data_IF_836628869142
#
_entry.id   IF_836628869142
#
_cell.length_a   1.000
_cell.length_b   1.000
_cell.length_c   1.000
_cell.angle_alpha   90.00
_cell.angle_beta   90.00
_cell.angle_gamma   90.00
#
_symmetry.space_group_name_H-M   'P 1'
#
loop_
_entity.id
_entity.type
_entity.pdbx_description
1 polymer ?
#
# COMPACT_ATOMS: atom_id res chain seq x y z
N UNK A 1 27.43 -30.89 -5.17
CA UNK A 1 26.08 -30.40 -4.66
C UNK A 1 25.82 -28.94 -5.54
N UNK A 2 25.05 -28.62 -5.93
CA UNK A 2 24.70 -27.26 -6.96
C UNK A 2 24.70 -26.26 -5.65
N UNK A 3 25.51 -25.11 -5.95
CA UNK A 3 25.37 -24.05 -4.79
C UNK A 3 24.37 -23.69 -4.70
N UNK A 4 23.86 -23.41 -3.15
CA UNK A 4 22.40 -22.89 -3.18
C UNK A 4 21.90 -21.25 -3.19
N UNK A 5 21.16 -21.40 -4.51
CA UNK A 5 20.67 -19.67 -4.78
C UNK A 5 20.52 -19.43 -3.66
N UNK A 6 20.19 -17.59 -3.45
CA UNK A 6 20.06 -17.08 -2.86
C UNK A 6 18.67 -15.76 -3.79
N UNK A 7 17.47 -16.17 -3.47
CA UNK A 7 16.38 -14.70 -3.60
C UNK A 7 16.57 -13.73 -3.03
N UNK A 8 16.43 -12.92 -2.78
CA UNK A 8 16.25 -11.65 -1.90
C UNK A 8 15.23 -10.84 -2.91
N UNK A 9 13.89 -10.91 -1.82
CA UNK A 9 12.97 -10.27 -2.07
C UNK A 9 12.57 -8.84 -0.85
N UNK A 10 13.36 -7.36 -1.62
CA UNK A 10 12.96 -6.09 -1.00
C UNK A 10 11.89 -5.48 -0.79
N UNK A 11 11.06 -5.18 0.48
CA UNK A 11 9.81 -4.62 0.30
C UNK A 11 8.65 -5.46 0.17
N UNK A 12 7.71 -5.08 2.00
CA UNK A 12 6.49 -5.93 1.56
C UNK A 12 5.11 -5.52 0.73
N UNK A 13 5.70 -5.11 -0.21
CA UNK A 13 4.80 -5.21 -1.25
C UNK A 13 3.81 -6.29 -1.59
N UNK A 14 2.82 -5.81 -2.23
CA UNK A 14 1.27 -7.02 -2.67
C UNK A 14 1.83 -7.81 -3.62
N UNK A 15 2.74 -7.29 -4.72
CA UNK A 15 3.38 -8.37 -5.48
C UNK A 15 4.28 -9.56 -4.80
N UNK A 16 5.13 -8.83 -3.96
CA UNK A 16 5.79 -9.84 -3.30
C UNK A 16 4.82 -11.16 -1.87
N UNK A 17 3.54 -10.37 -1.70
CA UNK A 17 2.47 -11.21 -1.20
C UNK A 17 2.40 -12.32 -2.33
N UNK A 18 1.97 -12.25 -3.24
CA UNK A 18 1.48 -13.20 -4.03
C UNK A 18 3.02 -14.24 -4.56
N UNK A 19 4.09 -13.77 -4.52
CA UNK A 19 5.51 -14.40 -4.53
C UNK A 19 5.76 -15.20 -3.18
N UNK A 20 5.08 -14.92 -2.14
CA UNK A 20 4.99 -16.00 -1.27
C UNK A 20 4.12 -16.72 -0.79
N UNK A 21 2.96 -16.22 -1.18
CA UNK A 21 2.14 -17.40 -1.67
C UNK A 21 2.18 -18.70 -2.32
N UNK A 22 2.62 -18.17 -3.93
CA UNK A 22 2.78 -19.16 -4.31
C UNK A 22 4.72 -19.66 -4.01
N UNK A 23 5.07 -19.57 -3.65
CA UNK A 23 6.29 -19.77 -3.35
C UNK A 23 5.88 -20.95 -1.83
N UNK A 24 4.87 -20.77 -1.05
CA UNK A 24 4.27 -21.43 0.08
C UNK A 24 3.76 -23.36 -0.73
N UNK A 25 2.69 -22.75 -1.86
CA UNK A 25 2.29 -23.78 -2.57
C UNK A 25 3.45 -24.78 -3.07
N UNK A 26 4.89 -24.28 -3.46
CA UNK A 26 5.82 -24.92 -4.65
C UNK A 26 7.06 -24.55 -4.38
N UNK A 27 7.45 -24.98 -3.18
CA UNK A 27 9.24 -24.33 -2.85
C UNK A 27 9.74 -24.95 -3.86
N UNK A 28 11.09 -24.07 -4.08
CA UNK A 28 11.73 -23.95 -5.15
C UNK A 28 13.44 -24.68 -4.48
N UNK A 29 13.44 -26.28 -4.74
CA UNK A 29 14.71 -26.77 -3.75
C UNK A 29 16.35 -25.87 -4.27
N UNK A 30 16.80 -25.74 -3.29
CA UNK A 30 18.18 -25.66 -3.49
C UNK A 30 18.31 -24.32 -3.47
N UNK A 31 17.08 -23.06 -3.11
CA UNK A 31 16.58 -21.77 -3.15
C UNK A 31 16.75 -21.26 -2.02
N UNK A 32 17.66 -20.66 -1.12
CA UNK A 32 17.66 -19.85 -0.03
C UNK A 32 16.21 -18.46 -0.62
N UNK A 33 15.26 -18.46 0.40
CA UNK A 33 14.59 -16.98 0.37
C UNK A 33 14.60 -16.35 1.56
N UNK A 34 14.78 -14.70 1.25
CA UNK A 34 15.03 -13.74 2.15
C UNK A 34 14.27 -12.78 1.83
N UNK A 35 13.38 -12.30 2.88
CA UNK A 35 12.52 -11.33 2.48
C UNK A 35 12.56 -9.98 4.09
N UNK A 36 13.32 -9.18 2.81
CA UNK A 36 13.78 -7.72 3.72
C UNK A 36 12.46 -6.69 3.68
N UNK A 37 12.13 -6.31 4.71
CA UNK A 37 11.15 -5.07 5.04
C UNK A 37 11.31 -4.50 6.31
N UNK A 38 11.32 -3.35 6.86
CA UNK A 38 10.79 -2.61 8.17
C UNK A 38 9.43 -2.76 8.60
N UNK A 39 8.35 -3.00 7.83
CA UNK A 39 7.33 -3.18 7.41
C UNK A 39 6.55 -4.45 7.48
N UNK A 40 6.23 -4.92 8.96
CA UNK A 40 5.90 -6.59 9.12
C UNK A 40 4.37 -6.48 8.92
N UNK A 41 3.48 -5.74 9.35
CA UNK A 41 2.17 -5.35 8.92
C UNK A 41 2.26 -4.76 7.99
N UNK A 42 1.53 -4.97 6.61
CA UNK A 42 1.60 -4.49 5.27
C UNK A 42 -0.21 -4.03 4.94
N UNK A 43 -0.53 -3.02 4.78
CA UNK A 43 -1.57 -2.45 4.75
C UNK A 43 -2.46 -2.94 3.33
N UNK A 44 -3.38 -3.70 2.92
CA UNK A 44 -3.90 -3.11 1.38
C UNK A 44 -4.26 -2.43 1.01
N UNK A 45 -4.07 -1.78 0.03
CA UNK A 45 -4.34 0.15 0.17
C UNK A 45 -5.58 -0.40 -0.63
N UNK A 46 -6.12 -0.99 -1.05
CA UNK A 46 -8.09 -1.26 -1.52
C UNK A 46 -8.88 -0.92 -0.32
N UNK A 47 -8.65 -1.67 0.93
CA UNK A 47 -8.83 -1.50 1.98
C UNK A 47 -9.40 -0.23 2.68
N UNK A 48 -7.37 0.42 2.62
CA UNK A 48 -7.34 1.71 3.60
C UNK A 48 -8.75 2.44 3.40
N UNK A 49 -9.56 3.12 2.20
CA UNK A 49 -10.63 4.42 2.17
C UNK A 49 -11.63 3.82 3.29
N UNK A 50 -11.70 2.12 3.25
CA UNK A 50 -13.20 1.72 4.29
C UNK A 50 -12.09 1.60 5.85
N UNK A 51 -11.05 1.57 6.37
CA UNK A 51 -10.37 1.80 7.34
C UNK A 51 -10.35 3.19 7.79
N UNK A 52 -9.75 4.37 7.12
CA UNK A 52 -10.32 5.48 7.48
C UNK A 52 -11.44 5.90 7.69
N UNK A 53 -12.70 5.18 7.04
CA UNK A 53 -14.20 5.56 7.59
C UNK A 53 -14.39 4.52 8.73
N UNK A 54 -13.63 3.81 9.15
CA UNK A 54 -14.17 3.23 10.42
C UNK A 54 -14.95 2.03 9.94
N UNK A 55 -15.06 1.63 8.63
CA UNK A 55 -15.50 0.14 8.15
C UNK A 55 -15.17 -0.56 8.68
N UNK A 56 -13.54 -1.18 8.70
CA UNK A 56 -12.49 -1.75 9.12
C UNK A 56 -11.72 -1.54 10.25
N UNK A 57 -11.34 -2.48 10.62
CA UNK A 57 -10.54 -2.49 11.56
C UNK A 57 -9.23 -2.33 10.80
N UNK A 58 -7.89 -2.08 11.66
CA UNK A 58 -6.42 -1.81 11.28
C UNK A 58 -5.89 -3.52 11.04
N UNK A 59 -6.28 -4.78 11.84
CA UNK A 59 -6.09 -6.23 11.86
C UNK A 59 -6.97 -6.76 10.94
N UNK A 60 -7.91 -6.06 10.29
CA UNK A 60 -8.70 -6.67 8.87
C UNK A 60 -7.97 -6.56 8.19
N UNK A 61 -7.25 -5.68 7.33
CA UNK A 61 -6.82 -4.82 6.06
C UNK A 61 -5.10 -4.90 6.12
N UNK A 62 -4.83 -5.48 6.75
CA UNK A 62 -3.30 -6.32 7.06
C UNK A 62 -2.39 -7.12 6.48
N UNK A 63 -2.06 -7.09 5.78
CA UNK A 63 -1.10 -9.27 5.31
C UNK A 63 0.26 -8.98 6.53
N UNK A 64 0.21 -9.81 6.92
CA UNK A 64 1.28 -10.35 8.17
C UNK A 64 2.57 -10.88 7.26
N UNK A 65 3.22 -10.01 7.37
CA UNK A 65 4.70 -10.94 6.13
C UNK A 65 5.79 -11.53 7.21
N UNK A 66 5.98 -11.53 8.34
CA UNK A 66 6.36 -12.29 9.18
C UNK A 66 5.73 -13.56 9.10
N UNK A 67 4.26 -13.43 9.42
CA UNK A 67 4.10 -14.92 9.55
C UNK A 67 3.56 -15.70 7.90
N UNK A 68 3.75 -15.07 6.97
CA UNK A 68 3.46 -15.54 5.48
C UNK A 68 5.20 -15.87 4.97
N UNK A 69 6.09 -15.07 5.68
CA UNK A 69 7.54 -15.84 5.14
C UNK A 69 7.41 -17.11 5.93
N UNK A 70 7.40 -16.98 7.35
CA UNK A 70 7.38 -18.58 8.14
C UNK A 70 7.04 -19.56 7.59
N UNK A 71 5.26 -19.65 6.79
CA UNK A 71 4.58 -20.33 6.15
C UNK A 71 4.78 -20.84 4.76
N UNK A 72 6.09 -19.59 4.03
CA UNK A 72 6.80 -20.11 2.80
C UNK A 72 8.08 -20.67 3.21
N UNK A 73 8.68 -20.85 4.22
CA UNK A 73 10.07 -20.92 4.37
C UNK A 73 11.23 -20.18 4.28
N UNK A 74 10.37 -18.93 4.20
CA UNK A 74 11.17 -17.66 3.70
C UNK A 74 11.87 -17.02 5.20
N UNK A 75 13.16 -16.63 5.28
CA UNK A 75 13.54 -15.89 5.77
C UNK A 75 13.27 -14.39 6.34
N UNK A 76 12.40 -14.04 7.39
CA UNK A 76 12.09 -12.70 7.37
C UNK A 76 13.37 -11.58 8.14
N UNK A 77 13.75 -10.36 7.23
CA UNK A 77 14.52 -9.59 7.94
C UNK A 77 14.06 -8.36 8.18
N UNK A 78 13.83 -7.89 9.23
CA UNK A 78 13.00 -6.45 10.12
C UNK A 78 14.67 -5.58 9.43
N UNK A 79 14.35 -5.21 8.15
CA UNK A 79 15.43 -3.76 7.68
C UNK A 79 15.17 -3.21 6.61
N UNK A 80 15.68 -2.04 6.76
CA UNK A 80 15.43 -1.07 5.78
C UNK A 80 16.44 -1.35 4.66
N UNK A 81 16.15 -0.85 3.17
CA UNK A 81 17.29 -0.99 2.13
C UNK A 81 18.03 0.36 2.02
N UNK A 82 19.14 0.45 2.51
CA UNK A 82 20.19 1.77 2.50
C UNK A 82 20.27 1.95 0.82
N UNK A 83 21.01 1.02 0.71
CA UNK A 83 21.83 1.10 -0.78
C UNK A 83 21.67 -0.07 -1.45
N UNK A 84 22.36 -0.37 -2.79
CA UNK A 84 21.97 -0.98 -3.57
C UNK A 84 23.30 -1.25 -4.55
N UNK A 85 24.49 -2.50 -4.53
CA UNK A 85 24.90 -2.83 -5.76
C UNK A 85 24.95 -3.75 -6.58
N UNK A 86 24.39 -2.79 -7.76
CA UNK A 86 23.72 -4.39 -8.38
C UNK A 86 24.76 -4.97 -9.18
N UNK A 87 26.31 -4.55 -9.24
CA UNK A 87 27.61 -5.12 -10.11
C UNK A 87 27.73 -6.36 -9.02
N UNK A 88 27.84 -5.85 -7.54
CA UNK A 88 28.53 -6.96 -6.67
C UNK A 88 26.96 -7.79 -6.54
N UNK A 89 26.35 -7.67 -6.76
CA UNK A 89 24.64 -8.17 -6.15
C UNK A 89 24.87 -8.21 -5.17
N UNK A 90 24.87 -6.84 -4.45
CA UNK A 90 24.94 -7.26 -3.38
C UNK A 90 23.69 -5.99 -2.68
N UNK A 91 22.81 -5.60 -1.40
CA UNK A 91 22.22 -4.95 -0.84
C UNK A 91 22.66 -4.60 0.44
N UNK A 92 22.94 -3.23 0.98
CA UNK A 92 23.02 -2.98 2.20
C UNK A 92 21.94 -2.64 3.02
N UNK A 93 21.75 -3.07 3.95
CA UNK A 93 20.49 -2.99 4.71
C UNK A 93 20.78 -1.83 6.00
N UNK A 94 19.79 -1.25 6.55
CA UNK A 94 20.26 -0.36 7.91
C UNK A 94 20.60 -0.57 9.26
N UNK A 95 20.22 -2.38 8.94
CA UNK A 95 21.22 -2.88 10.24
C UNK A 95 22.99 -2.95 10.34
N UNK A 96 23.19 -2.46 8.67
CA UNK A 96 24.95 -2.33 8.16
C UNK A 96 25.57 -3.73 8.09
N UNK A 97 24.66 -4.52 7.96
CA UNK A 97 24.96 -5.91 7.21
C UNK A 97 25.05 -5.77 5.86
N UNK A 98 25.67 -5.94 4.68
CA UNK A 98 25.60 -6.79 3.64
C UNK A 98 24.80 -7.95 3.63
N UNK A 99 24.11 -7.92 2.21
CA UNK A 99 22.99 -9.55 1.90
C UNK A 99 23.31 -9.37 1.05
N UNK A 100 24.25 -10.65 -0.35
CA UNK A 100 24.42 -10.83 -1.44
C UNK A 100 23.18 -11.37 -1.80
N UNK A 101 22.80 -11.47 -3.12
CA UNK A 101 21.94 -12.02 -3.83
C UNK A 101 22.34 -12.71 -5.47
N UNK A 102 21.61 -13.91 -5.41
CA UNK A 102 21.78 -14.30 -6.99
C UNK A 102 20.71 -13.36 -7.48
N UNK A 103 19.34 -13.42 -7.44
CA UNK A 103 18.27 -12.78 -7.66
C UNK A 103 17.90 -11.86 -6.57
N UNK A 104 17.65 -10.88 -7.26
CA UNK A 104 16.75 -9.97 -6.28
C UNK A 104 15.63 -9.22 -6.89
N UNK A 105 14.18 -8.99 -5.83
CA UNK A 105 13.27 -8.49 -6.33
C UNK A 105 13.19 -7.06 -5.49
N UNK A 106 12.46 -5.89 -6.34
CA UNK A 106 12.14 -4.94 -5.50
C UNK A 106 10.63 -4.32 -5.72
N UNK A 107 10.20 -4.07 -4.29
CA UNK A 107 8.58 -4.35 -4.22
C UNK A 107 8.48 -3.29 -2.87
N UNK A 108 8.96 -2.08 -3.17
CA UNK A 108 9.38 -1.23 -1.76
C UNK A 108 8.21 -0.43 -1.94
N UNK A 109 7.03 -0.48 -3.10
CA UNK A 109 6.33 1.06 -3.11
C UNK A 109 6.96 2.26 -3.39
N UNK A 110 6.26 2.99 -3.53
CA UNK A 110 6.56 4.85 -3.16
C UNK A 110 6.11 5.35 -2.30
N UNK A 111 6.66 6.64 -2.15
CA UNK A 111 6.65 7.81 -1.00
C UNK A 111 5.64 8.94 -2.16
N UNK A 112 5.73 9.71 -0.55
CA UNK A 112 5.23 11.39 -0.94
C UNK A 112 6.10 11.96 0.19
N UNK A 113 6.33 13.21 -0.35
CA UNK A 113 7.17 14.40 0.71
C UNK A 113 6.12 15.57 0.67
N UNK A 114 4.59 15.89 1.63
CA UNK A 114 3.79 17.16 1.82
C UNK A 114 5.14 18.09 1.71
N UNK A 115 5.27 18.90 1.08
CA UNK A 115 5.60 20.39 1.55
C UNK A 115 4.97 20.81 3.35
N UNK A 116 5.83 21.39 3.86
CA UNK A 116 5.05 21.80 5.28
C UNK A 116 4.22 22.92 5.49
N UNK A 117 2.82 22.06 6.02
CA UNK A 117 2.05 23.38 6.28
C UNK A 117 1.60 23.84 7.25
N UNK A 118 2.03 25.23 7.29
CA UNK A 118 2.08 26.07 9.02
C UNK A 118 0.95 25.71 9.30
N UNK A 119 1.03 25.61 10.57
CA UNK A 119 -0.04 25.31 11.61
C UNK A 119 -0.99 24.16 11.83
N UNK A 120 -1.00 23.32 10.05
CA UNK A 120 -1.73 22.43 9.99
C UNK A 120 -1.23 20.76 10.08
N UNK A 121 -2.06 19.53 10.75
CA UNK A 121 -1.58 18.60 10.77
C UNK A 121 -1.47 17.65 9.29
N UNK A 122 -0.42 16.93 8.65
CA UNK A 122 0.08 16.81 7.58
C UNK A 122 -0.66 15.14 7.48
N UNK A 123 -1.23 14.56 6.90
CA UNK A 123 -1.41 13.20 6.65
C UNK A 123 -1.08 12.84 5.12
N UNK A 124 0.17 12.21 4.95
CA UNK A 124 0.56 11.69 3.82
C UNK A 124 -0.09 10.23 3.62
N UNK A 125 -0.58 10.30 2.56
CA UNK A 125 -1.46 8.71 1.93
C UNK A 125 -0.56 7.84 1.68
N UNK A 126 0.63 8.43 1.39
CA UNK A 126 2.27 7.20 1.39
C UNK A 126 3.37 7.73 2.13
N UNK A 127 4.40 6.86 2.50
CA UNK A 127 4.13 5.60 2.15
C UNK A 127 2.58 4.45 3.62
N UNK A 128 2.07 3.61 3.13
CA UNK A 128 1.00 3.33 3.93
C UNK A 128 1.50 2.71 5.19
N UNK A 129 2.58 2.08 5.09
CA UNK A 129 3.11 2.14 6.72
C UNK A 129 2.78 3.03 7.54
N UNK A 130 3.30 3.91 7.16
CA UNK A 130 3.68 5.47 8.33
C UNK A 130 1.97 5.91 8.51
N UNK A 131 0.75 5.57 7.73
CA UNK A 131 -0.46 5.81 7.27
C UNK A 131 -0.80 5.42 8.90
N UNK A 132 -1.27 4.01 9.56
CA UNK A 132 -2.19 3.97 10.69
C UNK A 132 -1.70 4.79 12.36
N UNK A 133 -0.33 5.51 12.45
CA UNK A 133 -0.16 5.39 13.46
C UNK A 133 -0.10 7.50 13.26
N UNK A 134 0.05 7.87 12.13
CA UNK A 134 -0.21 9.21 11.81
C UNK A 134 -1.77 9.49 11.94
N UNK A 135 -2.66 8.56 11.64
CA UNK A 135 -4.38 8.60 11.30
C UNK A 135 -4.78 8.24 13.06
N UNK A 136 -4.06 7.81 13.40
CA UNK A 136 -4.43 7.83 15.18
C UNK A 136 -3.70 8.91 16.08
N UNK A 137 -3.11 9.99 15.59
CA UNK A 137 -2.80 11.46 16.30
C UNK A 137 -4.10 11.97 15.99
N UNK A 138 -4.56 11.88 14.53
CA UNK A 138 -5.45 13.35 14.02
C UNK A 138 -6.53 12.63 14.67
N UNK A 139 -7.08 11.48 15.25
CA UNK A 139 -8.49 11.20 15.49
C UNK A 139 -8.10 11.37 16.98
N UNK A 140 -7.05 11.29 17.57
CA UNK A 140 -7.03 11.23 19.19
C UNK A 140 -7.32 13.08 18.87
N UNK A 141 -6.41 13.88 18.13
CA UNK A 141 -6.59 15.30 18.26
C UNK A 141 -8.13 16.23 18.16
N UNK A 142 -8.92 15.25 16.98
CA UNK A 142 -10.16 15.65 16.76
C UNK A 142 -11.06 14.77 18.20
N UNK A 143 -10.58 14.05 19.01
CA UNK A 143 -11.48 13.39 20.08
C UNK A 143 -11.12 14.53 21.30
N UNK A 144 -10.21 14.39 21.53
CA UNK A 144 -9.71 15.23 23.25
C UNK A 144 -10.21 16.74 22.85
N UNK A 145 -9.63 17.30 21.79
CA UNK A 145 -9.97 19.02 21.64
C UNK A 145 -11.26 19.64 22.57
N UNK A 146 -11.20 20.64 23.12
CA UNK A 146 -12.35 20.75 23.57
C UNK A 146 -13.06 21.97 22.90
N UNK A 147 -14.39 21.97 23.34
CA UNK A 147 -15.22 22.97 22.50
C UNK A 147 -15.63 22.28 21.01
N UNK A 148 -16.64 23.06 20.42
CA UNK A 148 -17.43 23.09 18.92
C UNK A 148 -16.54 23.40 17.74
N UNK A 149 -15.55 24.07 17.68
CA UNK A 149 -14.57 25.25 17.14
C UNK A 149 -14.61 23.90 15.66
N UNK A 150 -15.13 24.42 14.39
CA UNK A 150 -14.69 23.44 13.07
C UNK A 150 -13.66 23.52 13.04
N UNK A 151 -13.39 22.36 12.56
CA UNK A 151 -12.03 21.96 11.78
C UNK A 151 -11.99 21.98 10.21
N UNK A 152 -11.23 23.01 9.70
CA UNK A 152 -10.83 23.09 8.15
C UNK A 152 -9.68 21.57 7.84
N UNK A 153 -10.48 20.71 6.99
CA UNK A 153 -9.68 19.57 5.91
C UNK A 153 -9.41 20.40 4.60
N UNK A 154 -8.26 20.30 4.51
CA UNK A 154 -7.72 20.44 2.74
C UNK A 154 -7.37 18.86 2.44
N UNK A 155 -8.06 18.28 1.66
CA UNK A 155 -7.28 17.60 0.98
C UNK A 155 -6.43 17.97 -0.55
N UNK A 156 -5.45 16.73 -1.04
CA UNK A 156 -4.35 17.84 -1.72
C UNK A 156 -4.36 16.69 -2.77
N UNK A 157 -5.14 16.89 -4.03
CA UNK A 157 -4.85 15.59 -5.00
C UNK A 157 -6.31 15.53 -5.67
N UNK A 158 -6.76 15.42 -6.70
CA UNK A 158 -8.05 15.04 -7.56
C UNK A 158 -8.25 13.73 -7.86
N UNK A 159 -7.31 12.77 -7.57
CA UNK A 159 -7.37 11.23 -8.30
C UNK A 159 -8.34 10.63 -6.82
N UNK A 160 -8.06 9.19 -7.54
CA UNK A 160 -9.03 8.28 -6.53
C UNK A 160 -8.44 8.26 -5.28
N UNK A 161 -7.15 7.95 -4.57
CA UNK A 161 -6.69 8.20 -3.32
C UNK A 161 -6.99 9.87 -2.84
N UNK A 162 -6.99 10.71 -3.26
CA UNK A 162 -7.75 12.24 -2.72
C UNK A 162 -8.72 12.14 -2.34
N UNK A 163 -9.39 11.61 -3.36
CA UNK A 163 -11.15 11.37 -2.94
C UNK A 163 -11.60 11.14 -2.01
N UNK A 164 -11.11 9.46 -2.29
CA UNK A 164 -12.11 8.24 -1.02
C UNK A 164 -11.19 8.86 0.18
N UNK A 165 -9.99 9.10 0.23
CA UNK A 165 -9.65 9.90 1.65
C UNK A 165 -10.24 10.94 2.16
N UNK A 166 -10.29 11.75 1.13
CA UNK A 166 -11.56 12.79 1.90
C UNK A 166 -12.64 12.30 2.37
N UNK A 167 -13.41 11.83 1.53
CA UNK A 167 -14.69 11.53 1.90
C UNK A 167 -14.75 10.34 3.18
N UNK A 168 -13.44 9.74 3.54
CA UNK A 168 -13.82 8.29 3.77
C UNK A 168 -13.42 9.56 5.72
N UNK A 169 -12.15 10.31 5.69
CA UNK A 169 -12.33 11.14 7.11
C UNK A 169 -13.04 12.13 7.60
N UNK A 170 -13.63 12.77 6.29
CA UNK A 170 -15.15 13.42 6.89
C UNK A 170 -16.14 13.06 7.26
N UNK A 171 -16.72 11.56 6.97
CA UNK A 171 -17.18 10.56 7.31
C UNK A 171 -16.73 9.93 8.69
N UNK A 172 -15.74 9.81 8.86
CA UNK A 172 -15.20 9.04 9.90
C UNK A 172 -14.89 10.69 11.46
N UNK A 173 -14.84 11.78 10.93
CA UNK A 173 -14.98 12.51 11.65
C UNK A 173 -15.99 13.24 12.10
N UNK A 174 -17.17 13.47 11.57
CA UNK A 174 -18.33 13.70 11.68
C UNK A 174 -19.33 12.62 13.00
N UNK A 175 -18.74 11.07 12.18
CA UNK A 175 -19.19 9.88 13.13
C UNK A 175 -18.64 9.94 14.73
N UNK A 176 -17.67 10.55 14.74
CA UNK A 176 -17.28 10.42 16.24
C UNK A 176 -17.46 11.74 16.81
N UNK A 177 -17.86 13.00 16.53
CA UNK A 177 -18.03 14.24 16.98
C UNK A 177 -19.02 15.15 16.08
N UNK A 178 -20.46 14.43 16.27
CA UNK A 178 -21.59 15.08 15.18
C UNK A 178 -21.44 16.59 15.69
N UNK A 179 -21.51 16.75 17.15
CA UNK A 179 -21.44 18.25 17.06
C UNK A 179 -20.37 19.26 17.03
N UNK A 180 -19.58 18.70 16.57
CA UNK A 180 -18.36 19.36 15.82
C UNK A 180 -18.37 19.59 14.24
N UNK A 181 -18.66 20.54 13.69
CA UNK A 181 -18.84 20.65 12.56
C UNK A 181 -17.16 20.19 11.47
N UNK A 182 -16.63 20.03 10.55
CA UNK A 182 -16.03 19.89 9.51
C UNK A 182 -16.25 20.19 8.59
N UNK A 183 -15.46 21.39 7.78
CA UNK A 183 -15.71 21.72 6.41
C UNK A 183 -14.03 21.31 5.09
N UNK A 184 -14.52 20.82 4.21
CA UNK A 184 -13.74 20.40 3.53
C UNK A 184 -13.45 21.06 2.19
N UNK A 185 -12.36 20.86 1.63
CA UNK A 185 -11.76 21.85 0.47
C UNK A 185 -10.83 20.84 -0.17
N UNK A 186 -11.29 20.24 -1.16
CA UNK A 186 -10.11 19.28 -2.20
C UNK A 186 -9.63 19.89 -3.51
N UNK A 187 -8.68 20.34 -3.10
CA UNK A 187 -7.60 21.45 -4.01
C UNK A 187 -7.13 19.88 -5.43
N UNK A 188 -6.79 20.23 -6.55
CA UNK A 188 -5.98 19.74 -7.76
C UNK A 188 -5.63 20.83 -8.69
N UNK A 189 -4.84 20.31 -9.23
CA UNK A 189 -3.45 20.62 -9.67
C UNK A 189 -4.43 20.39 -11.76
N UNK A 190 -5.33 19.74 -11.11
CA UNK A 190 -5.81 18.74 -12.82
C UNK A 190 -7.22 19.48 -12.91
N UNK A 191 -7.44 20.15 -13.81
CA UNK A 191 -9.20 20.74 -14.23
C UNK A 191 -9.83 20.02 -14.29
N UNK A 192 -9.82 18.18 -14.25
CA UNK A 192 -10.76 17.51 -14.12
C UNK A 192 -10.32 16.58 -12.21
N UNK A 193 -11.67 15.82 -12.10
CA UNK A 193 -11.80 15.50 -11.05
C UNK A 193 -11.70 13.88 -11.38
N UNK A 194 -10.90 13.21 -11.22
CA UNK A 194 -10.84 11.58 -11.11
C UNK A 194 -10.46 11.36 -12.75
N UNK A 195 -9.48 12.12 -13.27
CA UNK A 195 -9.01 12.19 -14.66
C UNK A 195 -8.42 11.11 -14.90
N UNK A 196 -9.23 10.17 -15.79
CA UNK A 196 -9.18 8.70 -16.92
C UNK A 196 -10.28 7.83 -15.98
N UNK A 197 -11.27 8.37 -15.36
CA UNK A 197 -12.87 7.40 -15.19
C UNK A 197 -13.87 8.20 -15.73
N UNK A 198 -14.66 7.46 -16.05
CA UNK A 198 -16.03 7.81 -16.78
C UNK A 198 -16.40 8.89 -16.54
N UNK A 199 -17.13 9.79 -17.16
CA UNK A 199 -18.09 10.86 -16.87
C UNK A 199 -18.96 10.65 -15.76
N UNK A 200 -19.82 9.69 -15.90
CA UNK A 200 -20.50 9.53 -14.88
C UNK A 200 -20.25 9.29 -13.38
N UNK A 201 -18.82 8.56 -13.36
CA UNK A 201 -18.19 8.51 -12.41
C UNK A 201 -17.44 9.36 -11.53
N UNK A 202 -16.99 10.46 -12.61
CA UNK A 202 -16.30 11.99 -12.25
C UNK A 202 -17.97 12.65 -11.57
N UNK A 203 -19.05 12.87 -12.21
CA UNK A 203 -20.15 13.41 -12.03
C UNK A 203 -20.50 12.86 -10.49
N UNK A 204 -20.64 11.40 -10.18
CA UNK A 204 -20.91 10.74 -8.74
C UNK A 204 -20.42 11.14 -7.77
N UNK A 205 -18.61 11.38 -8.05
CA UNK A 205 -17.84 11.49 -7.19
C UNK A 205 -18.30 13.35 -6.73
N UNK A 206 -18.16 14.51 -7.79
CA UNK A 206 -18.92 15.53 -7.28
C UNK A 206 -19.58 15.78 -6.72
N UNK A 207 -20.68 14.99 -6.78
CA UNK A 207 -22.14 14.73 -5.84
C UNK A 207 -21.79 14.53 -4.40
N UNK A 208 -21.08 13.30 -4.28
CA UNK A 208 -20.76 12.38 -2.85
C UNK A 208 -19.41 13.17 -2.29
N UNK A 209 -19.23 14.69 -3.11
CA UNK A 209 -18.28 15.61 -2.24
C UNK A 209 -18.88 16.61 -1.81
N UNK A 210 -20.30 17.23 -2.72
CA UNK A 210 -20.54 17.72 -2.82
C UNK A 210 -21.55 17.72 -1.05
N UNK A 211 -22.12 16.62 -1.27
CA UNK A 211 -23.25 16.24 0.01
C UNK A 211 -22.44 15.67 1.23
N UNK A 212 -20.99 15.54 0.75
CA UNK A 212 -20.41 15.46 2.11
C UNK A 212 -19.21 16.95 2.03
N UNK A 213 -20.26 18.24 2.08
CA UNK A 213 -19.84 19.31 2.28
C UNK A 213 -18.58 19.98 2.04
N UNK A 214 -17.80 19.02 1.08
CA UNK A 214 -16.60 19.29 0.22
C UNK A 214 -16.73 19.78 -0.69
N UNK A 215 -15.83 21.45 -0.71
CA UNK A 215 -15.67 22.24 -2.19
C UNK A 215 -14.59 22.23 -3.00
N UNK A 216 -15.10 22.17 -4.22
CA UNK A 216 -13.75 21.80 -5.31
C UNK A 216 -13.07 22.95 -5.45
N UNK A 217 -11.65 22.86 -6.06
CA UNK A 217 -10.39 23.90 -6.28
C UNK A 217 -9.98 23.32 -7.41
N UNK A 218 -10.39 23.12 -8.65
CA UNK A 218 -10.12 22.50 -9.79
C UNK A 218 -9.08 23.30 -10.52
N UNK A 219 -8.07 23.11 -11.26
CA UNK A 219 -6.78 23.82 -11.39
C UNK A 219 -6.11 24.34 -11.02
N UNK A 220 -6.07 24.52 -9.86
CA UNK A 220 -5.20 24.99 -8.87
C UNK A 220 -4.20 23.83 -8.26
N UNK A 221 -2.77 24.56 -7.96
CA UNK A 221 -2.03 23.87 -7.61
C UNK A 221 -2.05 23.88 -5.89
N UNK A 222 -1.87 23.31 -5.09
CA UNK A 222 -1.49 23.50 -3.70
C UNK A 222 -0.46 24.65 -3.53
N UNK A 223 -0.71 25.76 -2.49
CA UNK A 223 0.34 26.77 -2.05
C UNK A 223 -0.03 26.50 -0.51
N UNK A 224 1.04 27.19 -0.23
CA UNK A 224 1.05 26.92 1.31
C UNK A 224 -0.18 28.27 1.35
N UNK A 225 -0.52 28.98 1.24
CA UNK A 225 -1.62 30.35 1.33
C UNK A 225 -3.07 29.38 1.44
N UNK A 226 -3.02 27.96 0.70
CA UNK A 226 -4.09 27.17 0.67
C UNK A 226 -4.18 26.53 1.71
N UNK A 227 -3.41 26.16 2.56
CA UNK A 227 -2.76 25.53 3.66
C UNK A 227 -3.05 26.35 5.33
N UNK A 228 -2.62 27.95 4.74
CA UNK A 228 -2.90 28.35 5.98
C UNK A 228 -3.83 28.42 7.41
N UNK A 229 -4.93 27.86 6.78
CA UNK A 229 -5.95 27.94 7.60
C UNK A 229 -6.81 26.36 7.93
N UNK A 230 -5.99 25.37 7.72
CA UNK A 230 -5.99 24.55 7.68
C UNK A 230 -5.96 23.78 8.83
N UNK A 231 -6.61 22.90 10.16
CA UNK A 231 -5.88 22.31 10.72
C UNK A 231 -5.38 20.60 10.59
N UNK A 232 -6.44 20.12 9.40
CA UNK A 232 -5.51 18.98 8.58
C UNK A 232 -5.53 19.34 7.11
N UNK A 233 -4.24 18.57 6.68
CA UNK A 233 -3.95 18.23 5.07
C UNK A 233 -3.87 17.18 5.19
N UNK A 234 -4.88 16.59 3.66
CA UNK A 234 -4.86 15.02 3.38
C UNK A 234 -3.87 15.23 2.04
N UNK A 235 -2.72 14.48 2.17
CA UNK A 235 -1.49 14.45 0.76
C UNK A 235 -1.91 13.47 0.21
N UNK A 236 -2.31 13.64 -1.08
CA UNK A 236 -2.98 12.27 -1.96
C UNK A 236 -2.52 12.50 -3.29
N UNK A 237 -1.67 13.48 -3.67
CA UNK A 237 -0.60 13.57 -5.11
C UNK A 237 0.04 12.29 -5.44
N UNK A 238 0.60 12.58 -6.69
CA UNK A 238 1.75 11.54 -7.17
C UNK A 238 2.19 10.82 -6.49
N UNK A 239 2.75 9.63 -6.75
CA UNK A 239 3.93 9.25 -6.28
C UNK A 239 5.17 9.37 -6.55
N UNK A 240 6.17 9.95 -5.35
CA UNK A 240 7.44 9.65 -5.54
C UNK A 240 8.12 8.37 -5.92
N UNK A 241 9.20 8.29 -6.34
CA UNK A 241 10.46 6.76 -5.64
C UNK A 241 11.28 7.38 -4.66
N UNK A 242 11.57 6.29 -3.56
CA UNK A 242 12.81 6.15 -2.09
C UNK A 242 13.86 7.32 -2.93
N UNK A 243 14.44 7.88 -1.78
CA UNK A 243 15.72 8.55 -1.71
C UNK A 243 16.51 7.87 -2.25
N UNK A 244 17.00 6.27 -1.65
CA UNK A 244 18.07 5.67 -2.82
C UNK A 244 17.48 5.53 -4.30
N UNK A 245 16.81 5.46 -4.34
CA UNK A 245 16.26 5.07 -6.19
C UNK A 245 17.03 6.70 -6.54
N UNK A 246 16.88 7.62 -6.15
CA UNK A 246 17.10 9.10 -6.75
C UNK A 246 18.35 9.32 -6.82
N UNK A 247 18.91 8.84 -5.68
CA UNK A 247 20.38 8.83 -5.68
C UNK A 247 21.37 8.07 -6.35
N UNK A 248 22.24 8.59 -7.12
CA UNK A 248 22.96 7.73 -8.24
C UNK A 248 24.05 6.62 -7.89
N UNK A 249 24.75 7.57 -6.45
CA UNK A 249 25.71 6.33 -5.40
C UNK A 249 25.26 5.38 -4.70
N UNK A 250 23.87 5.77 -4.40
CA UNK A 250 22.77 4.63 -3.62
C UNK A 250 22.19 3.44 -4.41
N UNK A 251 21.78 3.93 -5.57
CA UNK A 251 20.95 2.92 -6.54
C UNK A 251 21.86 1.72 -7.62
N UNK A 252 23.31 1.99 -7.17
CA UNK A 252 24.15 0.58 -7.69
C UNK A 252 23.67 0.52 -9.27
N UNK A 253 23.86 1.26 -9.79
CA UNK A 253 24.01 1.33 -11.42
C UNK A 253 22.51 0.75 -12.29
N UNK A 254 21.17 0.73 -11.54
CA UNK A 254 19.95 0.61 -11.76
C UNK A 254 19.69 1.95 -12.65
N UNK A 255 19.03 1.38 -13.56
CA UNK A 255 18.34 2.45 -14.92
C UNK A 255 17.21 2.66 -13.98
N UNK A 256 17.19 4.47 -13.80
CA UNK A 256 15.68 4.49 -13.64
C UNK A 256 15.37 5.50 -14.53
N UNK A 257 13.92 6.16 -14.89
CA UNK A 257 13.66 7.22 -15.30
C UNK A 257 13.62 8.52 -14.79
N UNK A 258 13.38 9.85 -14.96
CA UNK A 258 13.46 11.25 -14.54
C UNK A 258 13.07 11.01 -13.21
N UNK A 259 12.02 10.69 -12.91
CA UNK A 259 11.72 10.80 -11.54
C UNK A 259 12.08 9.52 -10.59
N UNK A 260 13.21 8.57 -10.69
CA UNK A 260 13.75 7.78 -9.90
C UNK A 260 12.87 6.25 -9.94
N UNK A 261 12.23 5.94 -10.96
CA UNK A 261 11.18 4.62 -10.43
C UNK A 261 12.40 4.03 -11.54
N UNK A 262 12.46 2.36 -10.91
CA UNK A 262 13.12 1.43 -12.01
C UNK A 262 12.97 1.13 -13.46
N UNK A 263 13.07 1.15 -13.85
CA UNK A 263 12.98 1.01 -15.64
C UNK A 263 13.30 -0.40 -15.52
N UNK A 264 12.05 -1.03 -15.86
CA UNK A 264 11.91 -2.58 -16.44
C UNK A 264 10.80 -2.89 -17.55
N UNK A 265 11.29 -4.20 -18.22
CA UNK A 265 11.13 -4.59 -19.41
C UNK A 265 9.45 -5.35 -19.53
N UNK A 266 9.46 -5.96 -20.06
CA UNK A 266 8.18 -6.23 -20.24
C UNK A 266 7.93 -7.86 -19.44
N UNK A 267 9.27 -8.70 -18.78
CA UNK A 267 9.40 -9.09 -18.11
C UNK A 267 9.81 -8.96 -16.61
N UNK A 268 9.46 -7.88 -16.07
CA UNK A 268 9.85 -7.11 -14.96
C UNK A 268 10.75 -7.54 -14.41
N UNK A 269 12.07 -7.52 -15.28
CA UNK A 269 13.50 -7.10 -14.86
C UNK A 269 13.85 -5.78 -15.51
N UNK A 270 14.49 -5.52 -14.32
CA UNK A 270 15.88 -4.36 -14.82
C UNK A 270 15.99 -4.34 -15.98
N UNK A 271 16.03 -3.39 -16.51
CA UNK A 271 16.41 -3.06 -18.12
C UNK A 271 18.36 -3.06 -18.32
N UNK A 272 18.67 -2.69 -17.09
CA UNK A 272 20.08 -2.80 -16.95
C UNK A 272 20.72 -3.76 -16.13
N UNK A 273 19.97 -4.39 -15.51
CA UNK A 273 20.43 -5.78 -14.53
C UNK A 273 19.61 -7.16 -14.80
N UNK A 274 20.10 -8.03 -15.43
CA UNK A 274 18.96 -8.61 -15.35
C UNK A 274 18.58 -9.71 -14.43
N UNK A 275 19.65 -9.80 -13.46
CA UNK A 275 19.36 -10.93 -11.95
C UNK A 275 18.36 -9.74 -11.21
N UNK A 276 17.98 -8.24 -11.80
CA UNK A 276 17.66 -7.53 -10.31
C UNK A 276 15.66 -7.42 -11.44
N UNK A 277 14.77 -7.97 -10.44
CA UNK A 277 13.23 -7.80 -10.84
C UNK A 277 12.92 -6.47 -10.33
N UNK A 278 11.56 -5.98 -10.80
CA UNK A 278 11.24 -4.43 -9.89
C UNK A 278 9.56 -4.66 -9.92
N UNK A 279 8.54 -4.38 -9.40
CA UNK A 279 7.09 -4.22 -9.51
C UNK A 279 6.51 -3.31 -8.69
N UNK A 280 5.18 -3.32 -9.17
CA UNK A 280 4.37 -2.32 -8.58
C UNK A 280 4.87 -0.68 -8.75
N UNK A 281 4.43 -0.14 -7.34
CA UNK A 281 4.85 1.94 -7.90
C UNK A 281 6.19 1.91 -7.90
N UNK A 282 7.33 1.29 -7.31
CA UNK A 282 8.42 1.61 -7.54
C UNK A 282 9.21 1.34 -8.98
N UNK A 283 8.44 0.66 -9.85
CA UNK A 283 8.98 0.44 -11.10
C UNK A 283 8.09 1.44 -12.01
N UNK A 284 9.20 1.69 -13.34
CA UNK A 284 8.76 1.96 -14.43
C UNK A 284 8.16 1.15 -15.39
N UNK A 285 7.32 1.10 -16.37
CA UNK A 285 7.10 0.07 -17.16
C UNK A 285 7.55 0.50 -18.62
N UNK A 286 8.52 0.34 -19.54
CA UNK A 286 9.14 0.41 -20.56
C UNK A 286 8.20 0.55 -21.79
N UNK A 287 7.37 -0.45 -21.78
CA UNK A 287 6.75 -0.99 -22.97
C UNK A 287 5.48 -0.02 -23.15
N UNK A 288 5.09 0.72 -22.15
CA UNK A 288 4.22 1.89 -22.05
C UNK A 288 4.71 3.24 -22.14
N UNK A 289 4.57 3.94 -22.87
CA UNK A 289 5.20 5.45 -23.27
C UNK A 289 4.32 6.07 -21.67
N UNK A 290 4.97 6.66 -20.85
CA UNK A 290 4.41 7.21 -19.90
C UNK A 290 4.72 6.26 -18.18
N UNK A 291 4.54 4.68 -18.91
CA UNK A 291 4.82 3.91 -17.59
C UNK A 291 3.42 3.16 -17.86
N UNK A 292 2.92 2.59 -16.17
CA UNK A 292 1.73 2.12 -15.64
C UNK A 292 1.71 3.05 -14.63
N UNK A 293 -0.12 3.15 -14.47
CA UNK A 293 -0.15 3.95 -13.29
C UNK A 293 0.38 3.47 -11.77
N UNK A 294 0.84 4.39 -10.72
CA UNK A 294 1.36 3.70 -9.63
C UNK A 294 0.05 3.45 -8.62
N UNK A 295 -0.56 2.09 -8.91
CA UNK A 295 -1.85 1.70 -8.20
C UNK A 295 -1.86 0.53 -7.79
N UNK A 296 -2.35 -0.03 -6.59
CA UNK A 296 -2.24 -1.13 -5.82
C UNK A 296 -2.59 -2.44 -6.67
N UNK A 297 -3.53 -1.75 -7.16
CA UNK A 297 -4.35 -3.05 -8.57
C UNK A 297 -3.12 -3.22 -9.34
N UNK A 298 -2.07 -2.52 -10.02
CA UNK A 298 -1.20 -3.18 -10.77
C UNK A 298 -0.37 -3.95 -10.29
N UNK A 299 0.27 -3.68 -8.90
CA UNK A 299 1.13 -4.49 -8.23
C UNK A 299 0.61 -5.57 -7.99
N UNK A 300 -0.81 -6.14 -7.64
CA UNK A 300 -1.52 -6.88 -7.82
C UNK A 300 -1.60 -7.87 -8.67
N UNK A 301 -1.54 -7.55 -10.06
CA UNK A 301 -1.41 -8.17 -11.32
C UNK A 301 -0.24 -8.09 -11.85
N UNK A 302 1.08 -7.94 -11.01
CA UNK A 302 2.33 -8.26 -10.98
C UNK A 302 2.48 -9.26 -10.69
N UNK A 303 2.31 -9.57 -9.65
CA UNK A 303 2.77 -10.75 -8.51
C UNK A 303 2.42 -12.18 -9.45
N UNK A 304 1.55 -12.66 -9.69
CA UNK A 304 1.87 -13.84 -10.70
C UNK A 304 3.14 -13.86 -11.75
N UNK A 305 2.71 -12.95 -12.89
CA UNK A 305 3.81 -12.94 -13.17
C UNK A 305 5.41 -12.80 -12.99
N UNK A 306 5.66 -11.80 -11.78
CA UNK A 306 6.95 -12.08 -11.26
C UNK A 306 6.95 -13.10 -10.72
N UNK A 307 5.92 -13.79 -10.19
CA UNK A 307 6.57 -15.35 -9.03
C UNK A 307 7.29 -16.25 -10.26
N UNK A 308 6.08 -16.11 -11.25
CA UNK A 308 6.69 -17.74 -12.19
C UNK A 308 7.97 -16.61 -12.88
N UNK A 309 7.97 -15.64 -12.98
CA UNK A 309 9.22 -15.19 -13.93
C UNK A 309 11.01 -15.06 -12.56
N UNK A 310 10.38 -15.07 -11.80
CA UNK A 310 11.56 -15.32 -10.42
C UNK A 310 11.88 -17.44 -10.26
N UNK A 311 10.84 -17.63 -10.52
CA UNK A 311 10.99 -19.27 -10.55
C UNK A 311 11.60 -19.99 -12.25
N UNK A 312 11.15 -19.04 -13.17
CA UNK A 312 11.79 -19.12 -14.59
C UNK A 312 13.61 -19.02 -14.64
N UNK A 313 13.69 -17.80 -13.88
CA UNK A 313 15.31 -17.27 -13.78
C UNK A 313 16.25 -18.35 -12.84
N UNK A 314 15.48 -18.30 -11.96
CA UNK A 314 16.18 -19.47 -10.90
C UNK A 314 16.31 -20.75 -11.62
N UNK A 315 15.77 -21.34 -12.59
CA UNK A 315 15.79 -22.49 -13.84
C UNK A 315 16.22 -22.31 -14.72
N UNK A 316 16.98 -21.58 -14.88
CA UNK A 316 17.42 -20.97 -16.27
C UNK A 316 16.86 -20.99 -17.55
N UNK A 317 15.31 -20.62 -17.46
CA UNK A 317 13.95 -20.48 -18.29
C UNK A 317 13.95 -19.00 -18.57
N UNK A 318 13.49 -18.82 -20.07
CA UNK A 318 12.84 -17.84 -20.78
C UNK A 318 11.59 -17.39 -20.13
N UNK A 319 11.64 -16.25 -19.62
CA UNK A 319 10.75 -15.23 -19.10
C UNK A 319 9.63 -15.52 -19.63
N UNK A 320 8.43 -15.65 -19.13
CA UNK A 320 6.94 -14.91 -19.55
C UNK A 320 6.99 -13.48 -19.77
N UNK A 321 5.84 -12.92 -20.20
CA UNK A 321 5.97 -11.23 -20.89
C UNK A 321 4.73 -10.78 -19.70
N UNK A 322 4.70 -10.09 -18.76
CA UNK A 322 3.80 -9.25 -18.49
C UNK A 322 2.72 -8.11 -19.66
N UNK A 323 1.44 -9.09 -19.42
CA UNK A 323 0.46 -8.36 -20.31
C UNK A 323 -0.44 -6.73 -19.32
N UNK A 324 -0.42 -6.08 -19.44
CA UNK A 324 -1.01 -5.11 -18.52
C UNK A 324 -2.87 -5.09 -19.12
N UNK A 325 -3.86 -5.10 -18.15
CA UNK A 325 -4.75 -4.77 -19.14
C UNK A 325 -4.89 -3.64 -19.25
N UNK A 326 -5.82 -3.14 -20.46
CA UNK A 326 -6.32 -1.87 -20.79
C UNK A 326 -7.49 -1.08 -19.90
N UNK A 327 -7.97 -2.08 -19.42
CA UNK A 327 -9.34 -1.40 -18.85
C UNK A 327 -9.59 -1.85 -17.14
N UNK A 328 -9.50 -1.73 -16.68
CA UNK A 328 -9.82 -2.48 -14.91
C UNK A 328 -11.21 -1.65 -14.22
N UNK A 329 -11.19 -2.20 -13.56
CA UNK A 329 -12.83 -1.93 -12.55
C UNK A 329 -11.97 -1.39 -11.42
N UNK A 330 -12.62 0.05 -11.30
CA UNK A 330 -12.23 1.12 -10.29
C UNK A 330 -13.76 1.33 -9.11
N UNK A 331 -13.21 0.80 -8.03
CA UNK A 331 -14.72 0.92 -6.70
C UNK A 331 -13.96 1.96 -5.88
N UNK A 332 -15.01 2.99 -5.80
CA UNK A 332 -14.43 4.10 -4.97
C UNK A 332 -14.69 4.14 -3.78
N UNK A 333 -14.76 3.87 -2.81
CA UNK A 333 -15.36 3.86 -1.49
C UNK A 333 -15.96 5.44 -1.23
N UNK A 334 -16.68 5.69 -0.74
CA UNK A 334 -17.89 6.90 -0.45
C UNK A 334 -18.14 7.51 0.93
N UNK A 335 -17.48 6.55 2.20
CA UNK A 335 -17.32 7.05 3.05
C UNK A 335 -18.41 6.99 4.28
N UNK A 336 -19.83 6.58 3.26
CA UNK A 336 -21.13 6.12 4.12
C UNK A 336 -21.79 5.14 3.40
N UNK A 337 -21.22 4.03 3.67
CA UNK A 337 -21.70 2.98 3.46
C UNK A 337 -22.13 2.32 1.84
N UNK A 338 -21.53 3.69 0.69
CA UNK A 338 -21.70 3.82 -0.75
C UNK A 338 -20.37 2.82 -1.65
N UNK A 339 -20.57 2.94 -2.55
CA UNK A 339 -19.40 3.46 -3.31
C UNK A 339 -19.43 3.73 -4.97
N UNK A 340 -18.54 4.25 -5.57
CA UNK A 340 -18.97 4.55 -7.08
C UNK A 340 -18.01 3.58 -7.66
N UNK A 341 -18.92 3.05 -9.10
CA UNK A 341 -17.71 1.92 -10.16
C UNK A 341 -17.66 2.73 -10.96
N UNK A 342 -16.64 2.25 -11.62
CA UNK A 342 -15.65 2.79 -12.64
C UNK A 342 -15.42 1.72 -13.73
N UNK A 343 -15.73 1.58 -14.69
CA UNK A 343 -14.91 0.65 -16.02
C UNK A 343 -15.18 0.97 -17.52
N UNK A 344 -13.86 1.65 -18.02
CA UNK A 344 -13.95 2.22 -19.23
C UNK A 344 -15.08 3.41 -19.54
N UNK A 345 -16.29 3.21 -20.55
CA UNK A 345 -17.04 4.70 -20.21
C UNK A 345 -18.10 4.28 -19.17
N UNK A 346 -18.05 3.20 -18.45
CA UNK A 346 -19.37 2.72 -17.66
C UNK A 346 -19.45 2.98 -16.08
N UNK A 347 -19.89 4.12 -15.39
CA UNK A 347 -19.87 4.31 -14.02
C UNK A 347 -21.52 4.22 -13.61
N UNK A 348 -21.31 4.05 -12.34
CA UNK A 348 -22.52 3.33 -11.49
C UNK A 348 -21.99 3.79 -10.07
N UNK A 349 -22.98 4.18 -9.33
CA UNK A 349 -22.82 4.42 -7.50
C UNK A 349 -23.50 3.56 -7.00
N UNK A 350 -24.04 3.63 -5.73
CA UNK A 350 -24.54 2.96 -4.61
C UNK A 350 -23.82 1.85 -3.57
N UNK A 351 -25.03 1.35 -2.88
CA UNK A 351 -24.57 0.68 -1.37
C UNK A 351 -24.29 -0.73 -2.42
N UNK A 352 -24.99 -1.00 -3.25
CA UNK A 352 -24.73 -2.15 -3.86
C UNK A 352 -23.03 -3.01 -4.39
N UNK A 353 -22.58 -1.71 -4.91
CA UNK A 353 -21.22 -0.63 -5.41
C UNK A 353 -20.22 -1.65 -4.33
N UNK A 354 -20.42 -0.42 -3.05
CA UNK A 354 -19.71 -0.95 -2.07
C UNK A 354 -19.76 -2.45 -1.23
N UNK A 355 -21.07 -2.73 -1.23
CA UNK A 355 -20.65 -4.37 -0.93
C UNK A 355 -20.30 -5.54 -1.96
N UNK A 356 -19.87 -4.90 -3.16
CA UNK A 356 -19.29 -5.86 -4.25
C UNK A 356 -17.84 -5.35 -3.78
N UNK A 357 -17.23 -4.13 -3.74
CA UNK A 357 -15.61 -4.20 -3.34
C UNK A 357 -15.79 -4.83 -2.02
N UNK A 358 -16.64 -4.53 -0.98
CA UNK A 358 -16.23 -5.08 -0.12
C UNK A 358 -16.02 -6.70 -0.04
N UNK A 359 -16.99 -7.62 -0.63
CA UNK A 359 -16.32 -9.06 -1.17
C UNK A 359 -15.06 -9.22 -1.64
N UNK A 360 -14.51 -8.75 -2.59
CA UNK A 360 -13.81 -8.52 -3.39
C UNK A 360 -12.32 -8.29 -2.58
N UNK A 361 -12.24 -7.30 -1.69
CA UNK A 361 -10.89 -6.47 -0.65
C UNK A 361 -11.20 -7.74 0.33
N UNK A 362 -11.97 -8.41 0.89
CA UNK A 362 -12.02 -9.87 2.21
C UNK A 362 -12.02 -10.59 1.37
N UNK A 363 -12.41 -10.90 0.24
CA UNK A 363 -11.20 -11.92 -0.59
C UNK A 363 -10.06 -11.90 -0.81
N UNK A 364 -9.40 -10.72 -1.14
CA UNK A 364 -8.59 -10.62 -1.47
C UNK A 364 -7.28 -10.67 -0.46
N UNK A 365 -7.70 -10.20 1.42
CA UNK A 365 -6.90 -10.16 2.20
C UNK A 365 -6.84 -11.60 2.96
N UNK A 366 -7.64 -12.62 2.24
CA UNK A 366 -7.87 -13.89 3.33
C UNK A 366 -6.83 -14.92 2.48
N UNK A 367 -6.61 -14.22 1.43
CA UNK A 367 -5.66 -15.50 0.60
C UNK A 367 -4.51 -15.63 1.29
N UNK A 368 -3.85 -14.34 2.36
CA UNK A 368 -2.67 -14.29 2.72
C UNK A 368 -2.68 -14.58 3.87
N UNK A 369 -3.87 -14.71 4.70
CA UNK A 369 -4.21 -14.96 5.72
C UNK A 369 -3.40 -16.59 6.33
N UNK A 370 -2.97 -16.76 7.35
CA UNK A 370 -2.38 -17.99 7.81
C UNK A 370 -2.59 -18.29 8.59
N UNK A 371 -2.90 -19.30 9.12
CA UNK A 371 -3.95 -20.24 10.40
C UNK A 371 -3.22 -19.23 11.60
N UNK A 372 -3.30 -19.15 12.27
CA UNK A 372 -2.47 -19.21 13.81
C UNK A 372 -1.84 -20.54 13.94
N UNK A 373 -0.97 -20.89 14.23
CA UNK A 373 -0.36 -22.26 14.63
C UNK A 373 -1.13 -22.09 16.23
N UNK A 374 -2.15 -23.56 16.00
CA UNK A 374 -2.01 -23.66 17.84
C UNK A 374 -0.98 -24.14 18.50
N UNK A 375 -0.70 -23.22 19.38
CA UNK A 375 0.44 -23.57 20.27
C UNK A 375 -0.27 -24.74 21.31
N UNK A 376 1.32 -25.59 21.60
CA UNK A 376 0.39 -27.08 22.05
C UNK A 376 -0.70 -26.50 23.29
N UNK A 377 -1.60 -27.57 23.33
CA UNK A 377 -2.62 -27.35 23.98
C UNK A 377 -1.67 -27.43 25.70
N UNK A 378 -1.86 -26.14 26.45
CA UNK A 378 -1.00 -26.11 28.17
C UNK A 378 -1.90 -26.99 28.72
N UNK A 379 -1.49 -28.31 28.92
CA UNK A 379 -2.30 -29.36 29.68
C UNK A 379 -2.43 -28.34 30.91
N UNK A 380 -3.68 -28.48 31.41
CA UNK A 380 -3.92 -27.78 32.71
C UNK A 380 -3.50 -29.08 33.34
N UNK A 381 -2.49 -29.10 34.70
CA UNK A 381 -2.53 -30.31 35.49
C UNK A 381 -4.23 -30.47 36.48
N UNK A 382 -4.11 -31.33 36.91
CA UNK A 382 -5.64 -31.38 37.90
C UNK A 382 -5.24 -30.96 39.21
N UNK A 383 -5.92 -29.75 39.37
CA UNK A 383 -5.98 -29.35 40.89
C UNK A 383 -6.28 -30.04 41.76
N UNK A 384 -5.23 -30.78 42.51
CA UNK A 384 -5.04 -32.09 43.57
C UNK A 384 -6.06 -30.76 44.67
N UNK A 385 -7.64 -31.36 45.57
CA UNK A 385 -8.01 -30.62 46.65
C UNK A 385 -7.95 -31.37 47.58
N UNK A 386 -6.72 -30.11 48.26
CA UNK A 386 -6.51 -31.00 50.23
C UNK A 386 -7.84 -30.47 50.25
N UNK A 387 -8.68 -31.78 50.61
CA UNK A 387 -9.28 -32.14 52.27
C UNK A 387 -8.54 -31.68 53.37
N UNK A 388 -8.97 -30.90 54.06
CA UNK A 388 -8.86 -30.18 55.31
C UNK A 388 -9.60 -30.93 56.04
N UNK A 389 -9.54 -32.15 56.68
CA UNK A 389 -9.98 -33.03 58.08
C UNK A 389 -9.85 -32.48 59.07
N UNK A 390 -11.38 -32.21 59.46
CA UNK A 390 -11.59 -31.55 60.84
C UNK A 390 -10.96 -32.91 61.49
N UNK A 391 -10.58 -32.17 62.88
CA UNK A 391 -10.37 -32.72 63.74
C UNK A 391 -10.04 -32.00 65.26
N UNK A 392 -11.34 -31.74 66.14
CA UNK A 392 -11.29 -32.00 67.76
C UNK A 392 -11.31 -30.30 68.16
#
# INVERSE_FOLDING_TARGET
MAAMKRLVLVGAGHAHAQVLLEWRRRPAPGVELVVVSPVGLAPYSGMVPGWLAGAYRHDEIVIDFPRLCAAAGAHWVDAELDSLDAQRQCVHLSTGAPLEYDLLSLNVGSTLRPPPAAGARVLAMRPLALLPPAYGEVLSAWTSEPGARPWRLTGVGGGPAGVESMLAVMARLRRLRPDRPVHGTLVSDSAQLLPGLSPAARRAASRALAAAGVSLRLGSAWSAQVGEHSDLVLWATGAQAHDWQRDPARRGGLAVQAGGFIRIDEHLRSVSHPQVFASGDCAHWEPAAGGLPKAGVVAVRMGPVLADNLRRAIAGRAPASYRPQPRFLVLLATGDGRAIASRGAFGAEGAWAWRWKNRIDRRFIRRYAVAAERGPAVSRAPTTSLHEGDSA
#
